data_IF_849438021330
#
_entry.id   IF_849438021330
#
_cell.length_a   1.000
_cell.length_b   1.000
_cell.length_c   1.000
_cell.angle_alpha   90.00
_cell.angle_beta   90.00
_cell.angle_gamma   90.00
#
_symmetry.space_group_name_H-M   'P 1'
#
loop_
_entity.id
_entity.type
_entity.pdbx_description
1 polymer ?
#
# COMPACT_ATOMS: atom_id res chain seq x y z
N UNK A 1 38.83 -17.51 -5.68
CA UNK A 1 38.14 -17.51 -6.58
C UNK A 1 37.41 -16.09 -6.82
N UNK A 2 37.76 -15.62 -7.79
CA UNK A 2 37.05 -13.72 -8.38
C UNK A 2 36.21 -13.98 -8.81
N UNK A 3 34.84 -13.76 -8.63
CA UNK A 3 33.44 -14.13 -9.86
C UNK A 3 33.58 -12.78 -10.87
N UNK A 4 34.12 -12.91 -12.06
CA UNK A 4 34.49 -12.79 -13.61
C UNK A 4 33.07 -12.23 -13.77
N UNK A 5 32.49 -10.60 -13.45
CA UNK A 5 31.68 -9.92 -13.67
C UNK A 5 31.84 -9.93 -15.72
N UNK A 6 32.02 -11.26 -16.45
CA UNK A 6 32.53 -10.74 -17.87
C UNK A 6 31.08 -10.08 -18.43
N UNK A 7 31.24 -8.69 -18.90
CA UNK A 7 30.47 -7.80 -19.81
C UNK A 7 29.41 -6.60 -18.90
N UNK A 8 29.86 -6.08 -18.39
CA UNK A 8 29.10 -4.44 -18.61
C UNK A 8 29.41 -4.18 -20.01
N UNK A 9 28.41 -3.63 -20.76
CA UNK A 9 28.06 -3.09 -21.91
C UNK A 9 28.91 -1.80 -22.54
N UNK A 10 29.46 -1.34 -21.49
CA UNK A 10 30.21 -0.15 -21.56
C UNK A 10 31.73 -0.10 -20.79
N UNK A 11 32.18 0.86 -22.15
CA UNK A 11 33.83 0.78 -21.17
C UNK A 11 33.73 1.73 -19.67
N UNK A 12 34.48 1.30 -19.06
CA UNK A 12 34.99 1.93 -17.51
C UNK A 12 34.99 3.49 -17.66
N UNK A 13 35.42 4.20 -18.55
CA UNK A 13 36.04 5.64 -18.53
C UNK A 13 34.68 6.54 -19.77
N UNK A 14 33.96 5.72 -20.41
CA UNK A 14 33.05 6.22 -21.91
C UNK A 14 31.30 7.06 -20.41
N UNK A 15 31.68 8.32 -20.00
CA UNK A 15 30.37 8.47 -19.16
C UNK A 15 29.78 9.46 -19.87
N UNK A 16 29.97 9.54 -21.07
CA UNK A 16 28.86 10.89 -22.31
C UNK A 16 27.80 9.94 -22.42
N UNK A 17 26.33 10.68 -21.74
CA UNK A 17 24.89 10.31 -21.87
C UNK A 17 24.61 9.05 -20.77
N UNK A 18 25.35 9.05 -19.75
CA UNK A 18 25.22 8.19 -18.99
C UNK A 18 23.76 9.10 -17.85
N UNK A 19 23.06 7.81 -17.22
CA UNK A 19 21.77 8.33 -16.22
C UNK A 19 22.59 8.39 -15.07
N UNK A 20 22.33 8.71 -13.91
CA UNK A 20 23.00 8.74 -12.86
C UNK A 20 22.74 7.41 -12.06
N UNK A 21 21.97 6.40 -12.63
CA UNK A 21 21.72 5.10 -11.93
C UNK A 21 23.22 4.48 -12.70
N UNK A 22 23.06 4.64 -13.71
CA UNK A 22 24.49 3.84 -14.90
C UNK A 22 25.61 4.19 -14.27
N UNK A 23 25.93 5.15 -14.02
CA UNK A 23 27.03 5.98 -13.24
C UNK A 23 27.14 4.86 -11.82
N UNK A 24 26.63 5.44 -10.85
CA UNK A 24 26.47 4.39 -10.14
C UNK A 24 26.83 2.91 -10.05
N UNK A 25 25.90 2.55 -10.42
CA UNK A 25 26.05 1.17 -11.17
C UNK A 25 27.46 0.42 -11.79
N UNK A 26 28.05 1.35 -12.73
CA UNK A 26 29.42 1.16 -13.32
C UNK A 26 30.38 1.25 -11.94
N UNK A 27 30.50 2.16 -11.28
CA UNK A 27 31.10 2.08 -9.98
C UNK A 27 30.74 0.79 -8.74
N UNK A 28 30.38 0.33 -8.82
CA UNK A 28 30.00 -0.57 -7.90
C UNK A 28 29.90 -1.74 -8.64
N UNK A 29 30.23 -1.95 -9.96
CA UNK A 29 30.09 -2.74 -10.28
C UNK A 29 29.06 -3.94 -10.48
N UNK A 30 27.50 -3.19 -10.34
CA UNK A 30 26.72 -4.08 -10.41
C UNK A 30 25.51 -3.65 -12.00
N UNK A 31 25.09 -4.87 -12.31
CA UNK A 31 24.07 -4.16 -13.35
C UNK A 31 22.44 -3.25 -12.98
N UNK A 32 22.39 -2.33 -13.93
CA UNK A 32 21.28 -1.32 -13.71
C UNK A 32 19.97 -2.31 -13.74
N UNK A 33 19.04 -1.36 -13.54
CA UNK A 33 17.27 -2.10 -13.71
C UNK A 33 17.31 -2.37 -15.14
N UNK A 34 17.92 -1.76 -16.32
CA UNK A 34 17.37 -1.78 -17.63
C UNK A 34 18.26 -3.13 -18.09
N UNK A 35 19.45 -3.07 -17.24
CA UNK A 35 20.31 -4.10 -18.03
C UNK A 35 19.70 -5.72 -17.49
N UNK A 36 18.98 -6.10 -16.13
CA UNK A 36 18.36 -6.96 -15.82
C UNK A 36 17.59 -7.31 -16.48
N UNK A 37 16.62 -5.88 -16.95
CA UNK A 37 15.05 -6.37 -18.15
C UNK A 37 15.69 -6.64 -19.15
N UNK A 38 16.52 -6.30 -19.70
CA UNK A 38 17.10 -6.56 -21.26
C UNK A 38 18.01 -7.99 -21.02
N UNK A 39 18.64 -8.23 -20.70
CA UNK A 39 18.52 -9.93 -19.93
C UNK A 39 17.62 -11.27 -19.98
N UNK A 40 17.17 -10.32 -19.24
CA UNK A 40 15.78 -11.39 -18.80
C UNK A 40 15.15 -11.61 -20.21
N UNK A 41 14.74 -10.24 -20.86
CA UNK A 41 13.76 -10.08 -22.26
C UNK A 41 14.31 -11.35 -23.30
N UNK A 42 15.74 -11.18 -23.26
CA UNK A 42 16.72 -11.78 -24.66
C UNK A 42 16.32 -13.30 -24.15
N UNK A 43 16.86 -13.61 -23.02
CA UNK A 43 17.06 -14.97 -22.25
C UNK A 43 15.58 -15.80 -22.50
N UNK A 44 14.24 -14.77 -22.31
CA UNK A 44 12.84 -15.30 -22.57
C UNK A 44 12.38 -15.29 -24.38
N UNK A 45 13.32 -14.92 -24.91
CA UNK A 45 12.99 -14.80 -26.75
C UNK A 45 12.11 -15.83 -27.31
N UNK A 46 12.83 -17.42 -27.04
CA UNK A 46 12.24 -17.88 -27.26
C UNK A 46 10.98 -18.49 -26.73
N UNK A 47 10.96 -18.61 -25.41
CA UNK A 47 9.98 -19.16 -24.89
C UNK A 47 8.31 -18.11 -24.93
N UNK A 48 8.99 -16.46 -25.25
CA UNK A 48 7.98 -15.77 -25.50
C UNK A 48 7.19 -15.90 -27.16
N UNK A 49 8.09 -16.78 -27.80
CA UNK A 49 7.23 -17.10 -28.89
C UNK A 49 7.04 -17.95 -28.94
N UNK A 50 7.25 -19.12 -28.39
CA UNK A 50 6.62 -20.53 -28.46
C UNK A 50 4.84 -20.17 -27.32
N UNK A 51 5.29 -19.80 -26.49
CA UNK A 51 4.07 -19.08 -25.60
C UNK A 51 3.81 -17.50 -25.73
N UNK A 52 3.31 -17.12 -26.95
CA UNK A 52 2.96 -15.55 -26.79
C UNK A 52 1.48 -14.83 -25.94
N UNK A 53 1.92 -13.91 -24.98
CA UNK A 53 1.14 -13.77 -23.93
C UNK A 53 0.41 -12.06 -24.79
N UNK A 54 -0.73 -12.12 -24.52
CA UNK A 54 -1.68 -10.47 -24.78
C UNK A 54 -0.62 -9.50 -24.43
N UNK A 55 -0.49 -8.83 -25.84
CA UNK A 55 -0.18 -7.51 -25.72
C UNK A 55 -1.21 -6.52 -25.95
N UNK A 56 -2.19 -6.47 -25.90
CA UNK A 56 -3.05 -5.67 -25.56
C UNK A 56 -3.68 -5.20 -24.73
N UNK A 57 -3.43 -3.67 -23.93
CA UNK A 57 -3.75 -3.27 -22.50
C UNK A 57 -4.84 -4.18 -22.29
N UNK A 58 -5.36 -4.73 -20.78
CA UNK A 58 -6.08 -5.04 -20.20
C UNK A 58 -7.34 -4.22 -20.33
N UNK A 59 -8.76 -4.24 -20.24
CA UNK A 59 -9.61 -3.97 -20.88
C UNK A 59 -10.05 -2.79 -19.22
N UNK A 60 -9.74 -1.62 -19.42
CA UNK A 60 -9.93 -0.72 -18.65
C UNK A 60 -11.16 -0.24 -18.54
N UNK A 61 -12.00 0.12 -17.27
CA UNK A 61 -13.15 0.70 -16.88
C UNK A 61 -13.18 2.23 -17.57
N UNK A 62 -13.84 2.39 -18.50
CA UNK A 62 -13.84 4.09 -18.73
C UNK A 62 -13.99 4.97 -17.83
N UNK A 63 -13.37 6.28 -17.45
CA UNK A 63 -12.95 7.04 -16.40
C UNK A 63 -14.69 7.76 -16.20
N UNK A 64 -14.62 8.50 -17.72
CA UNK A 64 -15.96 9.40 -17.85
C UNK A 64 -17.22 8.95 -17.30
N UNK A 65 -17.80 8.18 -17.64
CA UNK A 65 -19.34 8.39 -17.29
C UNK A 65 -19.32 8.13 -15.77
N UNK A 66 -18.43 7.23 -14.68
CA UNK A 66 -17.98 7.76 -13.24
C UNK A 66 -18.35 8.99 -13.27
N UNK A 67 -16.96 9.41 -14.10
CA UNK A 67 -17.36 10.83 -13.37
C UNK A 67 -18.14 12.19 -13.53
N UNK A 68 -19.12 11.89 -14.97
CA UNK A 68 -19.60 12.70 -15.01
C UNK A 68 -21.30 12.85 -13.87
N UNK A 69 -21.33 11.10 -13.83
CA UNK A 69 -22.19 10.97 -12.61
C UNK A 69 -21.83 11.64 -11.48
N UNK A 70 -20.64 11.23 -11.12
CA UNK A 70 -20.60 12.01 -9.51
C UNK A 70 -20.79 13.56 -10.00
N UNK A 71 -19.93 14.05 -10.75
CA UNK A 71 -20.68 15.77 -10.77
C UNK A 71 -22.35 16.23 -11.09
N UNK A 72 -22.99 15.19 -11.25
CA UNK A 72 -24.38 15.28 -11.00
C UNK A 72 -24.72 15.01 -9.90
N UNK A 73 -23.49 14.32 -8.50
CA UNK A 73 -24.35 13.80 -7.62
C UNK A 73 -24.37 14.67 -6.61
N UNK A 74 -26.13 14.85 -5.96
CA UNK A 74 -26.24 15.74 -5.06
C UNK A 74 -26.51 14.63 -3.87
N UNK A 75 -26.34 13.24 -3.41
CA UNK A 75 -27.27 13.33 -2.47
C UNK A 75 -25.63 11.73 -1.77
N UNK A 76 -25.53 11.45 -0.67
CA UNK A 76 -24.29 10.09 0.06
C UNK A 76 -24.83 9.07 -1.05
N UNK A 77 -26.04 8.80 -1.28
CA UNK A 77 -26.37 7.65 -1.95
C UNK A 77 -26.22 7.74 -2.91
N UNK A 78 -26.20 8.79 -4.09
CA UNK A 78 -25.78 8.92 -5.30
C UNK A 78 -24.41 8.33 -5.58
N UNK A 79 -23.53 8.93 -4.53
CA UNK A 79 -21.67 8.54 -4.40
C UNK A 79 -21.79 7.33 -4.59
N UNK A 80 -22.39 6.68 -3.09
CA UNK A 80 -21.91 5.62 -3.20
C UNK A 80 -22.47 4.38 -4.14
N UNK A 81 -23.78 4.84 -4.82
CA UNK A 81 -24.10 3.72 -5.95
C UNK A 81 -22.96 3.86 -7.33
N UNK A 82 -22.62 5.19 -7.31
CA UNK A 82 -21.42 5.43 -8.44
C UNK A 82 -19.77 4.33 -8.08
N UNK A 83 -19.76 4.72 -6.75
CA UNK A 83 -18.67 3.60 -5.78
C UNK A 83 -18.98 2.43 -6.52
N UNK A 84 -20.02 2.08 -5.73
CA UNK A 84 -20.35 0.22 -5.73
C UNK A 84 -20.12 -0.28 -7.42
N UNK A 85 -20.93 0.31 -8.04
CA UNK A 85 -20.91 0.50 -9.55
C UNK A 85 -19.21 0.49 -10.06
N UNK A 86 -18.41 0.80 -9.43
CA UNK A 86 -17.24 1.02 -10.42
C UNK A 86 -16.50 0.09 -9.57
N UNK A 87 -16.90 -0.54 -8.15
CA UNK A 87 -15.98 -2.00 -7.82
C UNK A 87 -16.51 -2.87 -8.09
N UNK A 88 -17.92 -3.15 -8.54
CA UNK A 88 -18.13 -4.47 -9.18
C UNK A 88 -17.54 -4.49 -10.67
N UNK A 89 -17.32 -3.02 -11.21
CA UNK A 89 -16.81 -3.33 -12.74
C UNK A 89 -14.99 -3.53 -12.81
N UNK A 90 -14.46 -3.33 -11.54
CA UNK A 90 -13.07 -3.15 -11.35
C UNK A 90 -12.57 -4.97 -10.67
N UNK A 91 -13.77 -5.40 -10.17
CA UNK A 91 -13.26 -6.43 -9.21
C UNK A 91 -12.97 -7.50 -10.17
N UNK A 92 -13.24 -7.92 -11.35
CA UNK A 92 -12.92 -9.10 -12.01
C UNK A 92 -11.26 -8.77 -12.92
N UNK A 93 -11.15 -7.98 -12.80
CA UNK A 93 -9.65 -7.71 -13.38
C UNK A 93 -8.56 -7.39 -12.18
N UNK A 94 -8.98 -7.27 -11.07
CA UNK A 94 -8.26 -7.03 -9.87
C UNK A 94 -7.69 -8.22 -9.27
N UNK A 95 -8.81 -9.10 -9.19
CA UNK A 95 -8.53 -10.18 -9.01
C UNK A 95 -7.86 -11.13 -10.08
N UNK A 96 -7.74 -11.38 -11.39
CA UNK A 96 -7.19 -11.98 -12.37
C UNK A 96 -5.60 -11.15 -12.21
N UNK A 97 -5.11 -10.33 -11.76
CA UNK A 97 -4.05 -9.49 -11.47
C UNK A 97 -3.46 -10.06 -10.44
N UNK A 98 -4.31 -10.33 -9.48
CA UNK A 98 -3.96 -11.26 -7.62
C UNK A 98 -3.45 -12.42 -8.27
N UNK A 99 -4.76 -13.29 -8.90
CA UNK A 99 -4.09 -14.44 -9.21
C UNK A 99 -3.01 -15.26 -9.47
N UNK A 100 -2.71 -13.87 -11.13
CA UNK A 100 -1.64 -14.05 -11.72
C UNK A 100 -0.51 -13.83 -10.57
N UNK A 101 -0.15 -12.82 -10.02
CA UNK A 101 1.04 -12.60 -9.15
C UNK A 101 1.15 -14.08 -7.78
N UNK A 102 -0.11 -14.13 -7.43
CA UNK A 102 0.14 -15.06 -6.42
C UNK A 102 0.51 -16.44 -7.01
N UNK A 103 0.26 -16.70 -8.25
CA UNK A 103 0.69 -17.87 -9.11
C UNK A 103 2.11 -17.94 -9.65
N UNK A 104 2.71 -16.34 -10.13
CA UNK A 104 4.27 -16.36 -10.19
C UNK A 104 4.96 -16.22 -9.02
N UNK A 105 4.86 -15.93 -7.49
CA UNK A 105 5.18 -16.07 -6.36
C UNK A 105 5.38 -17.12 -5.96
N UNK A 106 4.48 -18.13 -6.14
CA UNK A 106 4.74 -19.85 -6.15
C UNK A 106 5.13 -20.69 -6.90
N UNK A 107 5.58 -20.34 -8.07
CA UNK A 107 6.08 -20.80 -8.92
C UNK A 107 7.34 -21.75 -8.64
N UNK A 108 7.90 -22.43 -8.78
CA UNK A 108 8.86 -23.18 -8.30
C UNK A 108 9.00 -23.49 -6.79
N UNK A 109 7.79 -23.48 -6.21
CA UNK A 109 7.25 -23.90 -4.50
C UNK A 109 8.22 -22.37 -3.67
N UNK A 110 8.71 -21.30 -4.44
CA UNK A 110 10.12 -20.84 -3.75
C UNK A 110 9.09 -20.02 -2.89
N UNK A 111 7.61 -19.74 -2.89
CA UNK A 111 7.17 -18.91 -1.51
C UNK A 111 7.31 -19.85 -0.28
N UNK A 112 7.06 -20.81 0.17
CA UNK A 112 6.77 -21.45 1.17
C UNK A 112 7.39 -21.76 2.22
N UNK A 113 9.39 -21.89 2.04
CA UNK A 113 9.93 -21.51 2.64
C UNK A 113 11.03 -19.75 2.90
N UNK A 114 9.87 -19.17 2.58
CA UNK A 114 10.98 -17.62 2.02
C UNK A 114 10.36 -16.96 3.21
N UNK A 115 11.52 -16.13 3.67
CA UNK A 115 11.84 -15.30 4.41
C UNK A 115 11.03 -14.00 3.81
N UNK A 116 10.43 -13.23 5.62
CA UNK A 116 9.87 -11.47 4.64
C UNK A 116 10.64 -10.73 4.20
N UNK A 117 10.18 -9.85 3.02
CA UNK A 117 11.09 -9.37 2.35
C UNK A 117 12.00 -10.07 0.58
N UNK A 118 11.67 -11.03 0.86
CA UNK A 118 12.33 -11.98 -0.15
C UNK A 118 11.40 -11.65 -1.43
N UNK A 119 11.82 -11.97 -2.83
CA UNK A 119 10.67 -11.45 -3.96
C UNK A 119 9.47 -12.25 -4.78
N UNK A 120 9.72 -13.90 -3.42
CA UNK A 120 8.38 -14.19 -3.79
C UNK A 120 7.33 -13.71 -2.53
N UNK A 121 7.70 -13.27 -1.30
CA UNK A 121 7.00 -12.38 -0.39
C UNK A 121 6.33 -11.28 -0.91
N UNK A 122 6.92 -10.27 -1.67
CA UNK A 122 6.96 -8.90 -2.13
C UNK A 122 5.28 -9.09 -3.38
N UNK A 123 5.83 -10.26 -4.07
CA UNK A 123 4.94 -10.74 -5.22
C UNK A 123 3.61 -11.06 -4.37
N UNK A 124 3.67 -11.79 -3.55
CA UNK A 124 2.54 -12.53 -2.51
C UNK A 124 1.76 -10.88 -1.79
N UNK A 125 2.56 -10.18 -1.35
CA UNK A 125 2.17 -8.48 -0.99
C UNK A 125 1.55 -8.10 -1.99
N UNK A 126 2.08 -7.67 -3.35
CA UNK A 126 1.20 -7.33 -4.26
C UNK A 126 0.12 -7.56 -4.63
N UNK A 127 0.11 -9.02 -5.34
CA UNK A 127 -1.25 -9.62 -5.12
C UNK A 127 -2.90 -9.74 -3.84
N UNK A 128 -2.06 -9.26 -2.66
CA UNK A 128 -2.89 -9.10 -1.37
C UNK A 128 -3.60 -7.11 -2.19
N UNK A 129 -2.27 -6.45 -2.00
CA UNK A 129 -2.42 -4.81 -1.98
C UNK A 129 -3.64 -5.15 -3.24
N UNK A 130 -3.39 -5.83 -4.73
CA UNK A 130 -4.58 -5.48 -5.84
C UNK A 130 -6.25 -5.43 -5.45
N UNK A 131 -6.03 -6.72 -4.28
CA UNK A 131 -7.49 -6.97 -3.76
C UNK A 131 -7.61 -5.57 -2.64
N UNK A 132 -6.78 -5.66 -1.83
CA UNK A 132 -7.24 -4.64 -0.67
C UNK A 132 -7.77 -3.32 -1.53
N UNK A 133 -7.65 -2.99 -2.27
CA UNK A 133 -8.08 -1.61 -2.74
C UNK A 133 -9.63 -2.01 -2.41
N UNK A 134 -10.22 -3.22 -3.16
CA UNK A 134 -11.70 -3.05 -3.01
C UNK A 134 -12.52 -3.06 -1.35
N UNK A 135 -11.94 -3.78 -0.76
CA UNK A 135 -11.91 -3.91 0.46
C UNK A 135 -11.87 -2.45 1.49
N UNK A 136 -11.11 -1.65 1.20
CA UNK A 136 -10.96 -0.55 1.75
C UNK A 136 -11.99 0.56 0.97
N UNK A 137 -11.83 0.66 -0.35
CA UNK A 137 -13.50 1.31 -0.64
C UNK A 137 -14.65 1.19 -0.48
N UNK A 138 -14.82 -0.23 -0.37
CA UNK A 138 -16.30 -0.59 0.43
C UNK A 138 -16.58 -0.01 1.93
N UNK A 139 -14.94 -0.43 2.76
CA UNK A 139 -15.53 -0.14 3.68
C UNK A 139 -15.50 1.27 4.33
N UNK A 140 -14.80 2.40 3.27
CA UNK A 140 -15.05 4.03 3.51
C UNK A 140 -16.70 4.24 2.71
N UNK A 141 -16.96 3.22 1.83
CA UNK A 141 -18.70 3.84 1.29
C UNK A 141 -19.46 3.11 2.54
N UNK A 142 -19.15 2.12 3.20
CA UNK A 142 -20.33 1.87 4.29
C UNK A 142 -19.86 2.85 5.37
N UNK A 143 -18.79 3.34 5.79
CA UNK A 143 -18.39 4.17 6.76
C UNK A 143 -19.22 5.40 6.35
N UNK A 144 -19.22 6.13 5.02
CA UNK A 144 -19.64 7.15 4.67
C UNK A 144 -21.76 6.86 4.87
N UNK A 145 -22.08 5.82 4.38
CA UNK A 145 -23.25 5.45 4.47
C UNK A 145 -24.17 5.77 5.80
N UNK A 146 -23.03 5.03 6.71
CA UNK A 146 -23.90 4.71 8.47
C UNK A 146 -23.91 5.92 8.82
N UNK A 147 -22.83 7.01 8.98
CA UNK A 147 -22.73 8.75 8.86
C UNK A 147 -24.17 9.64 8.73
N UNK A 148 -24.48 9.35 7.29
CA UNK A 148 -26.18 9.45 6.71
C UNK A 148 -27.17 8.92 7.15
N UNK A 149 -27.12 7.44 7.21
CA UNK A 149 -28.40 7.06 7.60
C UNK A 149 -28.73 6.22 9.00
N UNK A 150 -27.64 5.97 9.09
CA UNK A 150 -27.58 5.43 11.19
C UNK A 150 -26.00 6.08 12.02
N UNK A 151 -26.66 7.50 12.26
CA UNK A 151 -25.20 8.61 13.15
C UNK A 151 -25.61 7.85 14.42
N UNK A 152 -24.45 7.27 15.15
CA UNK A 152 -24.09 7.44 16.31
C UNK A 152 -25.05 8.38 17.25
N UNK A 153 -25.51 7.75 18.44
CA UNK A 153 -26.59 8.79 18.94
C UNK A 153 -25.57 9.87 19.87
N UNK A 154 -25.78 11.20 20.09
CA UNK A 154 -25.56 12.03 20.65
C UNK A 154 -24.78 11.45 22.19
N UNK A 155 -23.30 11.63 22.52
CA UNK A 155 -22.93 10.99 23.64
C UNK A 155 -24.15 12.12 25.01
N UNK A 156 -24.41 11.29 25.84
CA UNK A 156 -25.58 11.79 26.70
C UNK A 156 -24.79 12.98 27.23
N UNK A 157 -25.68 13.66 27.70
CA UNK A 157 -25.11 15.16 28.23
C UNK A 157 -24.21 14.94 29.42
N UNK A 158 -22.90 15.61 29.20
CA UNK A 158 -22.23 15.56 29.92
C UNK A 158 -22.53 16.11 31.28
N UNK A 159 -22.79 15.16 32.45
CA UNK A 159 -23.51 15.18 33.53
C UNK A 159 -22.43 16.29 34.35
N UNK A 160 -23.18 17.48 34.23
CA UNK A 160 -22.31 18.45 35.55
C UNK A 160 -21.64 17.86 36.10
N UNK A 161 -20.54 17.48 36.83
CA UNK A 161 -19.76 17.10 38.12
C UNK A 161 -20.52 18.14 39.05
N UNK A 162 -21.54 17.81 39.45
CA UNK A 162 -21.77 18.33 40.79
C UNK A 162 -20.66 18.19 41.60
N UNK A 163 -19.91 19.43 42.51
CA UNK A 163 -19.10 19.38 42.97
C UNK A 163 -19.14 18.10 43.90
N UNK A 164 -18.01 17.12 43.77
CA UNK A 164 -17.40 16.05 44.19
C UNK A 164 -17.56 16.79 46.09
N UNK A 165 -18.55 16.45 47.02
CA UNK A 165 -18.56 17.08 48.32
C UNK A 165 -16.95 16.14 49.10
N UNK A 166 -15.97 17.01 48.28
CA UNK A 166 -14.66 17.09 48.73
C UNK A 166 -14.70 17.33 50.44
N UNK A 167 -14.52 16.06 51.89
CA UNK A 167 -14.53 16.04 53.27
C UNK A 167 -13.68 17.63 52.80
N UNK A 168 -13.80 18.23 54.21
CA UNK A 168 -13.42 19.75 54.62
C UNK A 168 -12.06 19.36 54.60
N UNK A 169 -10.53 19.82 54.26
CA UNK A 169 -9.67 19.59 54.29
C UNK A 169 -9.28 20.31 56.33
N UNK A 170 -8.42 19.21 56.54
CA UNK A 170 -7.48 19.77 57.73
C UNK A 170 -7.12 21.05 58.19
N UNK A 171 -7.14 21.87 59.29
CA UNK A 171 -6.61 22.71 59.87
C UNK A 171 -5.44 22.79 59.59
N UNK A 172 -4.54 23.87 58.73
CA UNK A 172 -2.89 23.59 59.15
C UNK A 172 -3.07 25.03 60.49
N UNK A 173 -1.65 24.04 61.46
CA UNK A 173 -1.25 24.61 62.34
C UNK A 173 -0.46 25.46 62.01
N UNK A 174 -0.28 26.33 63.03
CA UNK A 174 1.07 27.42 63.06
C UNK A 174 2.36 26.70 63.69
N UNK A 175 3.54 27.58 63.24
CA UNK A 175 4.87 26.87 63.78
C UNK A 175 5.20 27.75 65.12
N UNK A 176 5.85 26.72 66.16
CA UNK A 176 6.59 27.33 67.32
C UNK A 176 8.18 26.74 66.98
N UNK A 177 8.83 27.50 67.25
CA UNK A 177 10.39 27.50 67.01
C UNK A 177 10.86 26.94 68.28
N UNK A 178 12.41 26.85 68.57
CA UNK A 178 13.34 25.88 68.62
C UNK A 178 13.64 25.99 70.38
N UNK A 179 14.16 24.04 70.09
CA UNK A 179 15.07 23.79 71.23
C UNK A 179 15.54 24.45 72.42
N UNK A 180 15.53 23.61 73.52
CA UNK A 180 16.77 22.96 73.85
C UNK A 180 17.32 21.50 74.94
N UNK A 181 17.84 20.38 74.31
CA UNK A 181 18.98 20.30 75.08
C UNK A 181 19.13 19.12 76.39
N UNK A 182 19.16 17.95 76.55
CA UNK A 182 20.24 17.37 77.34
C UNK A 182 20.65 16.39 76.96
#
# INVERSE_FOLDING_TARGET
MEPVIRNPDFELYDNVGRDAEQIAAARLGIATHDDLLRWAKRDAEAFLTEHPLPSEPMPAPDPAPYLAALAAATTTAHASAITQHLLDAAQPALHAVSDILAAIARWDDRHRNAEPGTPPKMLMEAASRSLSVLGLADAADLALLRAEYDPAPPPPPAKKRAASNLPPTPPSTPPAGPAPGR
#
